data_IF_298150659627
#
_entry.id   IF_298150659627
#
_cell.length_a   1.000
_cell.length_b   1.000
_cell.length_c   1.000
_cell.angle_alpha   90.00
_cell.angle_beta   90.00
_cell.angle_gamma   90.00
#
_symmetry.space_group_name_H-M   'P 1'
#
loop_
_entity.id
_entity.type
_entity.pdbx_description
1 polymer ?
#
# COMPACT_ATOMS: atom_id res chain seq x y z
N UNK A 1 17.65 -11.18 7.11
CA UNK A 1 17.98 -10.04 7.28
C UNK A 1 17.80 -9.40 5.25
N UNK A 2 18.79 -9.56 4.44
CA UNK A 2 18.89 -9.18 3.07
C UNK A 2 17.55 -9.29 2.11
N UNK A 3 17.34 -10.92 2.88
CA UNK A 3 15.82 -11.70 1.72
C UNK A 3 14.45 -10.94 2.61
N UNK A 4 14.60 -10.33 3.76
CA UNK A 4 13.64 -9.76 3.96
C UNK A 4 13.15 -8.34 3.58
N UNK A 5 14.24 -8.01 3.62
CA UNK A 5 14.09 -6.31 2.38
C UNK A 5 13.85 -6.53 1.29
N UNK A 6 14.27 -7.60 0.93
CA UNK A 6 13.84 -7.67 -0.97
C UNK A 6 11.99 -8.22 -0.63
N UNK A 7 11.89 -8.80 0.35
CA UNK A 7 10.55 -9.43 0.14
C UNK A 7 9.57 -7.49 0.38
N UNK A 8 10.16 -6.74 1.56
CA UNK A 8 9.35 -5.61 1.86
C UNK A 8 9.70 -4.85 0.54
N UNK A 9 10.58 -5.13 -0.05
CA UNK A 9 10.75 -4.00 -1.28
C UNK A 9 9.43 -4.21 -2.61
N UNK A 10 9.38 -5.43 -3.07
CA UNK A 10 8.44 -6.19 -3.31
C UNK A 10 6.91 -6.00 -3.18
N UNK A 11 6.52 -5.99 -1.31
CA UNK A 11 5.38 -5.74 -1.36
C UNK A 11 5.03 -4.06 -1.37
N UNK A 12 6.31 -3.26 -1.44
CA UNK A 12 6.02 -1.77 -1.49
C UNK A 12 5.97 -1.69 -3.30
N UNK A 13 6.91 -1.64 -4.19
CA UNK A 13 6.01 -2.12 -5.27
C UNK A 13 4.62 -2.60 -5.61
N UNK A 14 4.46 -3.62 -4.58
CA UNK A 14 3.13 -4.22 -5.39
C UNK A 14 1.79 -3.27 -4.02
N UNK A 15 2.14 -2.66 -3.47
CA UNK A 15 1.51 -1.49 -2.49
C UNK A 15 1.01 -0.55 -3.55
N UNK A 16 2.59 0.15 -4.75
CA UNK A 16 2.08 1.50 -5.22
C UNK A 16 1.45 0.71 -6.43
N UNK A 17 1.44 -0.25 -7.08
CA UNK A 17 0.59 -0.96 -8.20
C UNK A 17 -0.83 -1.06 -7.67
N UNK A 18 -1.12 -2.18 -7.23
CA UNK A 18 -2.36 -2.81 -6.47
C UNK A 18 -2.66 -2.19 -5.55
N UNK A 19 -2.34 -1.88 -4.59
CA UNK A 19 -3.24 -1.24 -3.34
C UNK A 19 -3.79 0.49 -4.06
N UNK A 20 -3.05 1.21 -4.66
CA UNK A 20 -3.12 2.67 -5.16
C UNK A 20 -4.29 2.44 -6.05
N UNK A 21 -3.82 1.59 -6.90
CA UNK A 21 -4.80 1.19 -8.29
C UNK A 21 -6.42 1.02 -7.62
N UNK A 22 -6.19 -0.08 -6.41
CA UNK A 22 -7.78 -0.41 -5.94
C UNK A 22 -8.35 0.67 -5.02
N UNK A 23 -7.20 1.76 -4.01
CA UNK A 23 -7.94 2.52 -3.91
C UNK A 23 -8.36 3.94 -4.67
N UNK A 24 -7.85 4.17 -5.80
CA UNK A 24 -8.35 4.88 -6.95
C UNK A 24 -9.56 4.46 -7.38
N UNK A 25 -10.22 3.02 -7.71
CA UNK A 25 -11.15 2.22 -8.38
C UNK A 25 -12.06 2.45 -7.02
N UNK A 26 -11.54 2.02 -5.93
CA UNK A 26 -12.64 2.69 -4.54
C UNK A 26 -12.98 4.06 -4.64
N UNK A 27 -12.37 5.11 -5.14
CA UNK A 27 -12.76 6.20 -5.24
C UNK A 27 -14.31 6.51 -6.25
N UNK A 28 -13.74 5.90 -7.45
CA UNK A 28 -14.63 5.86 -8.93
C UNK A 28 -15.86 4.72 -8.36
N UNK A 29 -16.05 3.75 -7.47
CA UNK A 29 -17.15 2.82 -7.00
C UNK A 29 -17.98 3.37 -5.96
N UNK A 30 -17.06 3.79 -5.49
CA UNK A 30 -18.09 4.84 -4.39
C UNK A 30 -18.46 6.07 -4.52
N UNK A 31 -19.69 6.55 -4.80
CA UNK A 31 -20.34 8.19 -4.78
C UNK A 31 -20.78 8.86 -3.21
N UNK A 32 -20.17 10.35 -3.06
CA UNK A 32 -21.14 10.67 -1.81
C UNK A 32 -22.32 11.23 -2.31
N UNK A 33 -23.38 10.67 -1.61
CA UNK A 33 -24.59 11.48 -1.32
C UNK A 33 -24.26 12.77 -1.42
N UNK A 34 -24.41 13.77 -2.46
CA UNK A 34 -24.44 14.85 -2.79
C UNK A 34 -25.58 15.75 -2.74
N UNK A 35 -26.86 14.85 -3.42
CA UNK A 35 -28.15 15.39 -3.73
C UNK A 35 -28.76 13.74 -3.81
N UNK A 36 -30.31 13.44 -3.17
CA UNK A 36 -31.00 12.74 -2.82
C UNK A 36 -31.80 12.44 -4.33
N UNK A 37 -31.12 11.51 -5.60
CA UNK A 37 -32.30 11.28 -6.05
C UNK A 37 -31.92 9.59 -6.66
N UNK A 38 -32.80 8.80 -7.17
CA UNK A 38 -32.81 7.42 -7.07
C UNK A 38 -31.98 7.20 -8.07
N UNK A 39 -30.95 6.48 -8.53
CA UNK A 39 -30.39 5.29 -9.40
C UNK A 39 -29.98 4.61 -8.41
N UNK A 40 -30.96 3.16 -9.18
CA UNK A 40 -30.70 1.83 -8.23
C UNK A 40 -29.42 1.21 -8.73
N UNK A 41 -28.13 1.56 -8.77
CA UNK A 41 -27.01 1.12 -9.23
C UNK A 41 -25.68 1.63 -8.10
N UNK A 42 -26.50 2.52 -7.10
CA UNK A 42 -24.94 3.95 -6.69
C UNK A 42 -24.93 2.43 -5.25
N UNK A 43 -23.54 2.59 -5.28
CA UNK A 43 -22.55 2.18 -3.97
C UNK A 43 -22.74 3.30 -3.15
N UNK A 44 -23.32 3.43 -2.00
CA UNK A 44 -23.27 4.26 -0.60
C UNK A 44 -21.94 4.08 -0.19
N UNK A 45 -21.48 5.18 0.18
CA UNK A 45 -20.70 5.23 1.55
C UNK A 45 -20.61 6.71 2.12
N UNK A 46 -20.76 6.74 3.73
CA UNK A 46 -20.92 7.72 4.64
C UNK A 46 -19.76 8.76 4.27
N UNK A 47 -20.41 10.28 4.41
CA UNK A 47 -19.62 11.16 3.48
C UNK A 47 -18.09 11.26 4.83
N UNK A 48 -17.92 10.95 6.17
CA UNK A 48 -17.07 10.65 7.12
C UNK A 48 -15.92 9.36 6.48
N UNK A 49 -16.52 8.60 5.71
CA UNK A 49 -15.80 7.08 5.76
C UNK A 49 -15.23 7.02 4.06
N UNK A 50 -15.81 8.24 3.39
CA UNK A 50 -15.46 8.98 1.55
C UNK A 50 -14.36 9.48 2.12
N UNK A 51 -14.32 10.78 2.66
CA UNK A 51 -13.40 11.37 2.99
C UNK A 51 -12.02 10.80 3.64
N UNK A 52 -12.06 9.90 4.49
CA UNK A 52 -10.79 9.18 4.94
C UNK A 52 -10.41 7.83 4.07
N UNK A 53 -11.43 7.97 3.22
CA UNK A 53 -11.07 6.91 2.12
C UNK A 53 -9.92 7.69 1.13
N UNK A 54 -10.25 8.80 0.92
CA UNK A 54 -9.78 9.60 0.10
C UNK A 54 -8.65 10.34 1.06
N UNK A 55 -8.25 10.40 1.90
CA UNK A 55 -7.31 11.05 2.44
C UNK A 55 -5.98 9.62 2.44
N UNK A 56 -6.58 8.22 2.86
CA UNK A 56 -5.85 7.02 3.08
C UNK A 56 -5.20 6.93 1.38
N UNK A 57 -6.14 6.83 0.47
CA UNK A 57 -5.66 6.76 -1.02
C UNK A 57 -4.58 7.85 -1.64
N UNK A 58 -4.62 9.28 -1.29
CA UNK A 58 -3.29 10.21 -1.04
C UNK A 58 -2.65 9.95 -0.89
N UNK A 59 -1.91 9.51 0.77
CA UNK A 59 -1.53 9.43 1.56
C UNK A 59 -0.58 8.16 1.57
N UNK A 60 -1.42 7.19 0.04
CA UNK A 60 -0.81 5.63 0.39
C UNK A 60 -0.03 6.28 -0.86
N UNK A 61 0.49 7.05 -1.69
CA UNK A 61 1.59 7.18 -3.12
C UNK A 61 2.74 7.49 -2.05
N UNK A 62 2.49 8.37 -0.70
CA UNK A 62 3.73 9.80 -0.54
C UNK A 62 4.05 8.36 0.87
N UNK A 63 3.54 7.24 1.59
CA UNK A 63 4.16 6.02 2.18
C UNK A 63 5.00 5.66 1.68
N UNK A 64 4.66 5.04 0.46
CA UNK A 64 6.27 4.17 -0.96
C UNK A 64 6.96 4.45 -0.46
N UNK A 65 7.13 5.87 -0.58
CA UNK A 65 8.47 7.18 -1.30
C UNK A 65 9.21 6.73 0.41
N UNK A 66 8.36 7.37 1.38
CA UNK A 66 8.90 7.36 2.94
C UNK A 66 9.53 5.81 3.50
N UNK A 67 8.69 4.58 3.22
CA UNK A 67 9.01 3.51 3.27
C UNK A 67 9.99 2.83 2.55
N UNK A 68 10.78 3.09 1.64
CA UNK A 68 11.48 2.72 0.53
C UNK A 68 12.63 3.61 1.12
N UNK A 69 12.59 4.36 1.31
CA UNK A 69 13.80 5.64 2.03
C UNK A 69 14.12 5.39 3.29
N UNK A 70 13.29 4.60 4.14
CA UNK A 70 13.41 4.66 5.96
C UNK A 70 13.82 2.87 5.91
N UNK A 71 13.87 2.35 5.09
CA UNK A 71 13.93 0.65 4.83
C UNK A 71 15.70 1.18 4.57
N UNK A 72 15.73 1.63 3.39
CA UNK A 72 16.96 1.90 3.26
C UNK A 72 18.45 2.52 3.73
N UNK A 73 17.89 3.76 4.38
CA UNK A 73 18.53 4.49 5.61
C UNK A 73 18.59 4.01 7.16
N UNK A 74 17.83 3.56 7.79
CA UNK A 74 17.63 2.88 8.60
C UNK A 74 16.51 3.54 9.47
N UNK A 75 15.50 4.46 8.72
CA UNK A 75 14.81 5.44 9.55
C UNK A 75 13.66 5.27 10.41
N UNK A 76 13.95 4.70 11.74
CA UNK A 76 12.84 4.55 12.75
C UNK A 76 11.58 5.30 12.66
N UNK A 77 11.81 6.53 12.98
CA UNK A 77 10.40 7.26 12.75
C UNK A 77 9.34 6.62 11.36
N UNK A 78 10.01 6.90 10.58
CA UNK A 78 9.33 6.87 9.20
C UNK A 78 8.82 4.76 9.07
N UNK A 79 9.75 4.26 9.57
CA UNK A 79 8.93 3.17 9.68
C UNK A 79 7.51 2.56 10.43
N UNK A 80 7.95 3.29 11.46
CA UNK A 80 6.87 3.20 12.78
C UNK A 80 5.88 3.91 12.02
N UNK A 81 5.83 4.87 11.65
CA UNK A 81 4.65 6.06 10.82
C UNK A 81 3.78 4.97 9.30
N UNK A 82 4.94 4.36 8.56
CA UNK A 82 4.73 3.03 7.97
C UNK A 82 3.80 2.18 8.48
N UNK A 83 3.65 1.51 9.84
CA UNK A 83 3.82 0.56 10.44
C UNK A 83 1.85 1.09 10.65
N UNK A 84 1.76 2.05 11.21
CA UNK A 84 0.36 3.19 11.24
C UNK A 84 -0.52 2.57 10.22
N UNK A 85 0.09 3.62 9.37
CA UNK A 85 -0.45 3.59 7.89
C UNK A 85 -0.81 2.82 7.31
N UNK A 86 -0.13 1.77 7.40
CA UNK A 86 -0.57 0.00 6.90
C UNK A 86 -2.10 -0.40 7.58
N UNK A 87 -2.12 -0.07 9.24
CA UNK A 87 -3.24 -0.32 10.14
C UNK A 87 -4.27 0.50 9.37
N UNK A 88 -4.16 1.49 9.08
CA UNK A 88 -5.18 2.59 8.43
C UNK A 88 -5.40 2.02 7.26
N UNK A 89 -4.85 1.76 6.35
CA UNK A 89 -5.31 0.97 4.54
C UNK A 89 -6.11 -0.18 5.02
N UNK A 90 -5.70 -1.39 5.89
CA UNK A 90 -6.53 -2.68 6.50
C UNK A 90 -7.74 -1.95 6.76
N UNK A 91 -8.11 -0.64 7.96
CA UNK A 91 -8.91 -0.48 8.24
C UNK A 91 -10.22 0.17 7.42
N UNK A 92 -9.74 0.98 6.65
CA UNK A 92 -10.08 1.68 5.33
C UNK A 92 -10.54 0.86 4.37
N UNK A 93 -9.96 -0.67 3.96
CA UNK A 93 -10.29 -1.53 3.17
C UNK A 93 -11.35 -2.51 3.81
N UNK A 94 -11.72 -2.73 5.28
CA UNK A 94 -12.44 -3.62 5.99
C UNK A 94 -13.69 -2.76 5.54
N UNK A 95 -13.99 -1.60 5.67
CA UNK A 95 -14.77 -0.67 5.76
C UNK A 95 -15.40 -0.60 4.26
N UNK A 96 -14.68 -0.44 3.32
CA UNK A 96 -15.34 -0.44 1.72
C UNK A 96 -15.94 -1.80 1.66
N UNK A 97 -15.23 -3.04 2.18
CA UNK A 97 -15.66 -4.51 2.28
C UNK A 97 -17.00 -4.10 2.63
N UNK A 98 -17.44 -3.68 4.33
CA UNK A 98 -18.58 -3.71 4.74
C UNK A 98 -20.15 -3.30 3.90
N UNK A 99 -19.51 -2.14 3.31
CA UNK A 99 -20.51 -1.48 2.13
C UNK A 99 -20.49 -1.82 1.28
N UNK A 100 -19.26 -2.76 0.40
CA UNK A 100 -19.71 -3.48 -1.14
C UNK A 100 -20.45 -4.42 -0.96
N UNK A 101 -20.84 -5.25 0.41
CA UNK A 101 -21.46 -6.89 0.79
C UNK A 101 -22.74 -6.31 0.98
N UNK A 102 -23.21 -4.96 1.38
CA UNK A 102 -24.39 -4.75 2.07
C UNK A 102 -25.43 -4.44 0.78
N UNK A 103 -24.93 -3.97 -0.33
CA UNK A 103 -25.83 -3.51 -1.52
C UNK A 103 -26.15 -4.91 -2.23
N UNK A 104 -27.57 -5.01 -2.76
CA UNK A 104 -27.88 -6.14 -3.34
C UNK A 104 -27.33 -6.80 -4.93
N UNK A 105 -27.19 -5.38 -5.70
CA UNK A 105 -26.10 -6.01 -7.07
C UNK A 105 -25.01 -5.96 -6.60
N UNK A 106 -24.26 -6.88 -5.49
CA UNK A 106 -22.75 -7.00 -5.08
C UNK A 106 -21.93 -7.24 -6.23
N UNK A 107 -20.80 -6.00 -5.97
CA UNK A 107 -19.57 -6.30 -7.27
C UNK A 107 -18.96 -7.47 -7.51
N UNK A 108 -19.08 -8.76 -7.08
CA UNK A 108 -18.30 -9.45 -6.67
C UNK A 108 -16.86 -9.45 -7.09
N UNK A 109 -16.57 -9.18 -8.19
CA UNK A 109 -15.11 -8.80 -8.75
C UNK A 109 -14.36 -7.89 -7.87
N UNK A 110 -15.26 -6.20 -7.57
CA UNK A 110 -14.40 -5.49 -6.43
C UNK A 110 -14.32 -6.03 -5.51
N UNK A 111 -15.01 -6.99 -4.53
CA UNK A 111 -14.91 -7.61 -3.63
C UNK A 111 -14.03 -8.68 -3.31
N UNK A 112 -13.87 -9.51 -4.17
CA UNK A 112 -12.31 -9.96 -4.71
C UNK A 112 -11.12 -9.45 -4.35
N UNK A 113 -11.11 -8.36 -4.89
CA UNK A 113 -10.23 -7.26 -5.10
C UNK A 113 -9.81 -6.54 -3.74
N UNK A 114 -10.66 -6.11 -3.14
CA UNK A 114 -10.68 -5.91 -1.76
C UNK A 114 -10.05 -6.97 -0.84
N UNK A 115 -10.27 -8.01 -0.67
CA UNK A 115 -10.00 -8.83 0.01
C UNK A 115 -8.51 -9.34 -0.16
N UNK A 116 -8.24 -9.68 -1.53
CA UNK A 116 -6.69 -9.48 -2.06
C UNK A 116 -6.12 -8.60 -1.26
N UNK A 117 -6.38 -7.13 -1.63
CA UNK A 117 -5.83 -5.71 -1.00
C UNK A 117 -5.69 -5.96 0.61
N UNK A 118 -6.30 -6.23 1.22
CA UNK A 118 -6.59 -7.01 2.75
C UNK A 118 -5.50 -7.43 3.13
N UNK A 119 -5.46 -9.18 2.34
CA UNK A 119 -4.05 -9.48 2.81
C UNK A 119 -2.92 -8.88 2.34
N UNK A 120 -2.46 -8.66 1.11
CA UNK A 120 -1.22 -8.04 0.51
C UNK A 120 -0.90 -6.97 1.77
N UNK A 121 -1.86 -5.62 2.29
CA UNK A 121 -1.75 -5.14 3.39
C UNK A 121 -0.97 -5.93 4.66
N UNK A 122 -2.03 -6.56 5.10
CA UNK A 122 -1.24 -7.49 6.15
C UNK A 122 0.10 -7.63 5.74
N UNK A 123 0.17 -8.87 4.97
CA UNK A 123 1.41 -9.11 4.67
C UNK A 123 2.91 -7.87 4.77
N UNK A 124 2.22 -6.47 4.19
CA UNK A 124 3.39 -5.53 4.19
C UNK A 124 3.68 -4.75 5.42
N UNK A 125 2.45 -4.76 6.50
CA UNK A 125 2.83 -4.49 7.93
C UNK A 125 3.35 -5.54 8.29
N UNK A 126 3.36 -6.89 8.27
CA UNK A 126 4.16 -7.78 8.98
C UNK A 126 5.37 -7.66 8.49
N UNK A 127 5.74 -7.27 7.47
CA UNK A 127 7.00 -7.03 6.80
C UNK A 127 7.59 -6.00 7.25
N UNK A 128 6.74 -5.10 7.36
CA UNK A 128 7.44 -3.71 7.81
C UNK A 128 8.21 -3.62 9.49
N UNK A 129 7.09 -4.40 10.14
CA UNK A 129 7.87 -4.73 11.52
C UNK A 129 9.02 -5.76 11.63
N UNK A 130 9.23 -7.42 10.69
CA UNK A 130 10.18 -7.83 10.01
C UNK A 130 11.78 -6.97 10.23
N UNK A 131 11.53 -5.23 8.92
CA UNK A 131 12.77 -4.78 8.40
C UNK A 131 13.04 -3.97 9.32
N UNK A 132 11.81 -3.63 10.46
CA UNK A 132 12.37 -2.00 11.19
C UNK A 132 13.04 -3.32 12.86
N UNK A 133 12.75 -4.63 12.87
CA UNK A 133 13.06 -5.15 13.76
C UNK A 133 14.92 -5.95 13.18
N UNK A 134 15.03 -5.21 12.30
CA UNK A 134 16.59 -5.54 11.52
C UNK A 134 17.52 -4.56 11.51
N UNK A 135 17.01 -3.23 11.70
CA UNK A 135 18.12 -2.24 11.82
C UNK A 135 19.13 -2.15 12.74
N UNK A 136 20.61 -1.54 12.09
CA UNK A 136 21.59 -1.79 13.15
C UNK A 136 22.25 -3.10 12.59
N UNK A 137 21.65 -3.80 11.82
CA UNK A 137 22.38 -5.29 11.72
C UNK A 137 23.25 -5.22 10.24
N UNK A 138 23.30 -4.34 9.67
CA UNK A 138 24.11 -4.29 8.65
C UNK A 138 23.60 -4.46 7.38
N UNK A 139 22.39 -3.87 7.31
CA UNK A 139 21.53 -3.84 6.22
C UNK A 139 22.02 -2.67 4.56
N UNK A 140 22.05 -1.56 5.68
CA UNK A 140 22.44 -0.54 5.78
C UNK A 140 23.86 -0.63 4.58
N UNK A 141 24.89 -1.18 4.52
CA UNK A 141 26.27 -1.09 4.12
C UNK A 141 25.84 -2.59 3.03
N UNK A 142 25.06 -3.70 3.18
CA UNK A 142 24.94 -4.45 2.49
C UNK A 142 24.11 -3.80 1.05
N UNK A 143 22.96 -3.26 1.59
CA UNK A 143 22.38 -2.48 0.20
C UNK A 143 23.36 -1.09 -0.40
N UNK A 144 24.29 -0.47 0.17
CA UNK A 144 25.08 0.42 -0.13
C UNK A 144 26.02 0.03 -1.06
N UNK A 145 26.70 -1.23 -0.70
CA UNK A 145 27.47 -2.63 -1.42
C UNK A 145 26.67 -2.56 -3.02
N UNK A 146 25.77 -3.35 -2.37
CA UNK A 146 24.59 -3.60 -4.47
C UNK A 146 24.13 -2.26 -5.33
N UNK A 147 24.11 -1.14 -4.59
CA UNK A 147 24.00 -0.08 -5.33
C UNK A 147 25.21 0.47 -6.24
N UNK A 148 26.56 0.17 -5.89
CA UNK A 148 27.71 0.27 -6.30
C UNK A 148 28.27 -0.44 -7.27
N UNK A 149 27.49 -1.64 -6.92
CA UNK A 149 28.36 -2.55 -7.95
C UNK A 149 26.85 -3.03 -9.19
N UNK A 150 25.84 -2.75 -8.85
CA UNK A 150 24.44 -2.56 -10.49
C UNK A 150 25.19 -1.55 -11.29
N UNK A 151 25.83 -0.42 -11.10
CA UNK A 151 25.70 0.59 -12.42
C UNK A 151 27.09 -0.41 -12.84
N UNK A 152 28.24 -0.45 -12.42
CA UNK A 152 29.27 -1.55 -12.93
C UNK A 152 29.49 -2.27 -13.63
N UNK A 153 28.31 -3.15 -13.36
CA UNK A 153 27.92 -4.14 -14.22
C UNK A 153 27.45 -3.45 -15.40
N UNK A 154 26.32 -2.57 -15.65
CA UNK A 154 25.49 -2.49 -16.88
C UNK A 154 26.26 -1.70 -17.23
N UNK A 155 27.77 -1.16 -17.33
CA UNK A 155 28.83 -0.24 -17.77
C UNK A 155 29.61 -1.30 -18.33
N UNK A 156 30.27 -2.69 -17.66
CA UNK A 156 30.60 -3.46 -18.64
C UNK A 156 30.33 -4.37 -19.42
N UNK A 157 28.92 -4.62 -19.81
CA UNK A 157 28.15 -5.03 -20.18
C UNK A 157 27.26 -4.16 -21.66
N UNK A 158 27.29 -3.25 -21.85
CA UNK A 158 27.07 -2.33 -22.49
C UNK A 158 27.39 -2.48 -23.78
N UNK A 159 27.04 -2.55 -25.23
CA UNK A 159 27.42 -2.85 -26.07
C UNK A 159 27.52 -1.45 -26.66
N UNK A 160 28.92 -1.34 -26.98
CA UNK A 160 29.67 -0.02 -27.58
C UNK A 160 28.87 0.04 -29.22
#
# INVERSE_FOLDING_TARGET
>A
MFKTYLIYEMLLKLGLFFIFGLALEACIVFKINLIIEHTSIIRFLPRHFYLFHIAVTGLTFLIQIIGYRSAKREITVGMICLCVFWAAIIIDFCILMKYSISVKDSWYFFIVFLSIGIIISFFSLIWSVFVYNNFGRGLKDRLNQKDKEEPVFYLRYAPI
#
